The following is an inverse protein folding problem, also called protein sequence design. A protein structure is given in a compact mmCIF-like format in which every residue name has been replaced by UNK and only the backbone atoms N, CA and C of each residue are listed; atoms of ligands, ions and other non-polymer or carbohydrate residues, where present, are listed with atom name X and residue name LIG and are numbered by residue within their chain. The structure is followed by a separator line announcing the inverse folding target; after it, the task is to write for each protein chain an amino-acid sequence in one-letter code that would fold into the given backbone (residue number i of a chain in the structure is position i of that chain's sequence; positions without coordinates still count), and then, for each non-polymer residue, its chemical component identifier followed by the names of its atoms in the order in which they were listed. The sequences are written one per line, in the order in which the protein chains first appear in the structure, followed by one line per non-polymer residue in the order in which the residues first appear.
data_IF_608341120475
#
_entry.id   IF_608341120475
#
_cell.length_a   1.000
_cell.length_b   1.000
_cell.length_c   1.000
_cell.angle_alpha   90.00
_cell.angle_beta   90.00
_cell.angle_gamma   90.00
#
_symmetry.space_group_name_H-M   'P 1'
#
loop_
_entity.id
_entity.type
_entity.pdbx_description
1 polymer ?
#
# COMPACT_ATOMS: atom_id res chain seq x y z
N UNK A 1 7.02 21.12 12.21
CA UNK A 1 7.65 20.12 11.74
C UNK A 1 6.18 18.83 12.26
N UNK A 2 4.89 19.23 11.81
CA UNK A 2 3.80 18.37 12.15
C UNK A 2 2.57 17.88 11.11
N UNK A 3 3.16 18.46 9.63
CA UNK A 3 1.76 18.44 8.79
C UNK A 3 2.27 17.40 7.95
N UNK A 4 3.63 16.65 8.07
CA UNK A 4 3.89 14.91 7.52
C UNK A 4 3.11 14.20 8.24
N UNK A 5 2.68 13.92 9.41
CA UNK A 5 2.10 12.89 10.21
C UNK A 5 0.28 13.18 9.99
N UNK A 6 0.27 14.25 9.94
CA UNK A 6 -1.31 14.74 9.91
C UNK A 6 -2.33 14.33 8.43
N UNK A 7 -0.76 14.88 7.53
CA UNK A 7 -1.25 14.30 6.20
C UNK A 7 -1.67 12.30 6.07
N UNK A 8 -0.56 11.91 6.50
CA UNK A 8 -0.67 10.52 6.68
C UNK A 8 -2.10 9.55 7.08
N UNK A 9 -2.74 10.80 7.84
CA UNK A 9 -3.67 10.16 9.03
C UNK A 9 -4.76 10.57 8.01
N UNK A 10 -5.15 11.93 7.00
CA UNK A 10 -6.03 11.55 6.83
C UNK A 10 -6.40 10.76 5.24
N UNK A 11 -5.04 10.60 4.97
CA UNK A 11 -5.26 9.82 3.39
C UNK A 11 -5.58 7.85 4.46
N UNK A 12 -5.05 7.38 5.12
CA UNK A 12 -5.13 6.41 5.97
C UNK A 12 -6.28 5.56 6.04
N UNK A 13 -7.60 6.43 6.37
CA UNK A 13 -9.13 6.55 6.32
C UNK A 13 -9.68 6.67 5.29
N UNK A 14 -9.42 6.99 4.06
CA UNK A 14 -10.23 7.21 3.17
C UNK A 14 -11.19 6.29 2.29
N UNK A 15 -10.33 5.09 2.55
CA UNK A 15 -10.80 3.71 1.80
C UNK A 15 -11.93 3.58 2.76
N UNK A 16 -12.26 3.73 4.13
CA UNK A 16 -13.58 3.66 4.97
C UNK A 16 -14.87 4.27 4.86
N UNK A 17 -14.57 5.78 3.86
CA UNK A 17 -15.28 7.16 3.78
C UNK A 17 -16.31 6.51 3.27
N UNK A 18 -16.75 5.65 2.37
CA UNK A 18 -18.28 5.56 1.44
C UNK A 18 -18.96 4.35 2.52
N UNK A 19 -18.15 3.87 3.98
CA UNK A 19 -19.08 3.31 4.45
C UNK A 19 -19.58 4.54 5.79
N UNK A 20 -19.17 5.62 5.99
CA UNK A 20 -19.36 6.07 7.23
C UNK A 20 -20.27 7.31 6.30
N UNK A 21 -20.64 7.27 4.95
CA UNK A 21 -21.25 8.11 4.59
C UNK A 21 -22.53 7.38 3.98
N UNK A 22 -22.47 5.92 3.70
CA UNK A 22 -24.11 5.01 4.06
C UNK A 22 -24.97 5.51 5.50
N UNK A 23 -24.39 5.34 6.50
CA UNK A 23 -24.31 5.58 7.62
C UNK A 23 -24.96 7.01 7.73
N UNK A 24 -24.31 8.37 7.18
CA UNK A 24 -24.79 9.45 7.46
C UNK A 24 -26.14 9.90 6.64
N UNK A 25 -26.15 9.34 5.45
CA UNK A 25 -26.95 9.19 4.40
C UNK A 25 -28.37 8.39 5.36
N UNK A 26 -28.38 7.10 5.89
CA UNK A 26 -29.49 6.82 6.67
C UNK A 26 -29.94 7.69 7.66
N UNK A 27 -28.88 8.76 8.25
CA UNK A 27 -29.70 9.29 8.86
C UNK A 27 -30.18 11.23 8.71
N UNK A 28 -29.70 11.19 7.42
CA UNK A 28 -30.41 12.73 7.06
C UNK A 28 -31.54 12.03 6.34
N UNK A 29 -31.57 11.01 5.79
CA UNK A 29 -33.16 10.60 5.27
C UNK A 29 -34.21 10.60 6.61
N UNK A 30 -33.81 9.60 7.92
CA UNK A 30 -34.55 9.49 8.40
C UNK A 30 -35.06 10.55 9.21
N UNK A 31 -34.25 12.09 9.20
CA UNK A 31 -34.19 13.54 9.90
C UNK A 31 -35.07 14.30 8.50
N UNK A 32 -34.85 13.98 7.61
CA UNK A 32 -36.04 14.79 6.55
C UNK A 32 -37.72 14.00 6.73
N UNK A 33 -37.24 12.61 7.17
CA UNK A 33 -38.87 11.75 7.02
C UNK A 33 -39.46 12.48 8.22
N UNK A 34 -38.96 12.58 9.11
CA UNK A 34 -39.58 13.17 9.97
C UNK A 34 -39.62 14.33 10.19
N UNK A 35 -39.07 15.44 9.70
CA UNK A 35 -39.06 16.62 9.58
C UNK A 35 -40.37 16.90 8.22
N UNK A 36 -40.73 16.24 7.61
CA UNK A 36 -41.64 16.07 6.83
C UNK A 36 -43.11 16.09 7.42
N UNK A 37 -42.96 15.21 8.69
CA UNK A 37 -44.12 14.38 9.26
C UNK A 37 -44.65 15.77 10.69
N UNK A 38 -44.03 16.10 10.88
CA UNK A 38 -43.84 17.13 11.71
C UNK A 38 -44.34 18.99 10.85
N UNK A 39 -44.27 18.76 9.60
CA UNK A 39 -44.28 20.29 9.12
C UNK A 39 -45.58 20.44 8.90
N UNK A 40 -46.42 20.03 9.29
CA UNK A 40 -48.06 20.42 9.34
C UNK A 40 -48.48 21.68 9.99
N UNK A 41 -47.23 21.97 10.85
CA UNK A 41 -46.84 23.21 12.02
C UNK A 41 -45.48 23.61 11.52
N UNK A 42 -45.67 25.46 10.46
CA UNK A 42 -44.44 25.72 10.48
C UNK A 42 -43.23 26.59 11.37
N UNK A 43 -42.38 25.79 11.36
CA UNK A 43 -40.75 26.93 11.88
C UNK A 43 -39.96 26.66 10.85
N UNK A 44 -39.57 26.78 9.91
CA UNK A 44 -38.73 25.87 8.99
C UNK A 44 -37.36 26.52 9.86
N UNK A 45 -36.35 25.29 9.39
CA UNK A 45 -35.24 25.46 9.92
C UNK A 45 -34.60 26.07 8.60
N UNK A 46 -34.20 26.97 8.29
CA UNK A 46 -33.70 27.89 6.82
C UNK A 46 -32.31 27.90 6.99
N UNK A 47 -32.06 27.69 7.87
CA UNK A 47 -30.37 28.35 8.10
C UNK A 47 -29.59 26.68 8.11
N UNK A 48 -28.79 26.72 6.66
CA UNK A 48 -27.93 25.79 6.49
C UNK A 48 -27.48 24.99 7.10
N UNK A 49 -26.62 25.98 8.46
CA UNK A 49 -25.54 26.02 9.34
C UNK A 49 -26.50 25.28 10.43
N UNK A 50 -27.43 25.42 10.88
CA UNK A 50 -28.14 24.41 12.31
C UNK A 50 -28.44 23.05 11.47
N UNK A 51 -28.89 22.91 10.15
CA UNK A 51 -29.24 22.08 9.26
C UNK A 51 -28.09 20.68 9.51
N UNK A 52 -26.87 21.24 8.71
CA UNK A 52 -25.49 20.27 9.00
C UNK A 52 -25.14 20.59 10.79
N UNK A 53 -25.20 21.09 11.28
CA UNK A 53 -24.93 20.90 13.18
C UNK A 53 -25.68 19.66 13.51
N UNK A 54 -27.06 19.84 12.71
CA UNK A 54 -27.98 18.92 13.46
C UNK A 54 -27.76 17.84 13.11
N UNK A 55 -27.15 17.53 11.69
CA UNK A 55 -26.93 16.13 11.01
C UNK A 55 -25.55 15.99 11.70
N UNK A 56 -24.79 16.35 11.64
CA UNK A 56 -22.94 16.01 12.14
C UNK A 56 -23.38 15.67 13.58
N UNK A 57 -24.38 16.06 14.82
CA UNK A 57 -24.39 15.97 16.22
C UNK A 57 -25.35 14.49 16.29
N UNK A 58 -26.51 13.85 15.24
CA UNK A 58 -26.44 12.92 15.50
C UNK A 58 -26.11 11.77 15.06
N UNK A 59 -25.32 12.06 13.96
CA UNK A 59 -24.53 10.87 13.58
C UNK A 59 -22.87 10.94 14.81
N UNK A 60 -22.66 11.87 14.82
CA UNK A 60 -21.31 11.65 15.85
C UNK A 60 -21.87 10.89 17.38
N UNK A 61 -23.42 10.94 17.74
CA UNK A 61 -23.96 10.68 19.01
C UNK A 61 -24.29 9.06 18.54
N UNK A 62 -24.74 8.96 17.34
CA UNK A 62 -24.88 7.24 17.01
C UNK A 62 -23.40 6.67 16.91
N UNK A 63 -22.55 7.43 16.56
CA UNK A 63 -21.19 6.73 16.15
C UNK A 63 -21.03 6.29 17.75
N UNK A 64 -20.85 7.06 18.52
CA UNK A 64 -20.51 7.02 19.98
C UNK A 64 -21.26 5.62 21.06
N UNK A 65 -22.19 5.63 20.49
CA UNK A 65 -23.35 4.31 21.02
C UNK A 65 -22.55 2.75 20.38
N UNK A 66 -21.96 3.10 19.20
CA UNK A 66 -21.61 2.09 17.94
C UNK A 66 -20.20 1.73 18.32
N UNK A 67 -19.94 0.73 19.56
CA UNK A 67 -18.45 -0.06 20.08
C UNK A 67 -18.14 -0.30 18.05
N UNK A 68 -18.51 -0.58 17.19
CA UNK A 68 -18.03 -1.25 16.15
C UNK A 68 -17.30 -0.25 15.47
N UNK A 69 -17.06 0.73 15.76
CA UNK A 69 -16.62 1.86 14.46
C UNK A 69 -15.46 2.64 15.38
N UNK A 70 -14.14 3.39 14.31
CA UNK A 70 -14.03 3.91 14.57
C UNK A 70 -13.82 5.50 14.95
N UNK A 71 -14.16 6.22 16.41
CA UNK A 71 -14.45 7.31 16.43
C UNK A 71 -13.81 8.70 16.18
N UNK A 72 -12.58 8.00 15.53
CA UNK A 72 -11.25 8.77 14.93
C UNK A 72 -11.66 8.97 13.72
N UNK A 73 -11.93 7.69 12.74
CA UNK A 73 -12.57 8.09 11.71
C UNK A 73 -13.68 8.91 11.25
N UNK A 74 -14.58 8.09 12.22
CA UNK A 74 -15.74 9.18 11.96
C UNK A 74 -15.59 10.91 12.13
N UNK A 75 -14.80 11.41 13.05
CA UNK A 75 -14.36 12.68 13.07
C UNK A 75 -14.03 13.27 11.66
N UNK A 76 -13.04 12.62 11.24
CA UNK A 76 -12.36 12.99 10.06
C UNK A 76 -13.11 13.03 8.97
N UNK A 77 -14.33 11.86 8.68
CA UNK A 77 -15.46 12.37 7.94
C UNK A 77 -16.20 13.18 7.74
N UNK A 78 -16.82 13.41 9.33
CA UNK A 78 -17.61 14.75 9.35
C UNK A 78 -17.01 15.65 8.77
N UNK A 79 -15.42 16.15 9.36
CA UNK A 79 -15.23 17.53 8.88
C UNK A 79 -14.81 17.16 7.46
N UNK A 80 -14.70 15.87 6.54
CA UNK A 80 -14.78 16.23 5.05
C UNK A 80 -16.35 16.50 4.85
N UNK A 81 -17.38 15.85 5.37
CA UNK A 81 -18.26 15.90 4.60
C UNK A 81 -18.88 17.66 4.76
N UNK A 82 -18.55 18.24 5.65
CA UNK A 82 -18.74 20.26 6.21
C UNK A 82 -17.54 20.43 4.98
N UNK A 83 -16.83 20.35 4.87
CA UNK A 83 -15.73 20.98 4.30
C UNK A 83 -16.64 20.53 2.36
N UNK A 84 -16.64 19.82 2.23
CA UNK A 84 -17.29 19.32 0.97
C UNK A 84 -18.69 20.06 0.70
N UNK A 85 -19.86 20.20 1.85
CA UNK A 85 -21.13 21.03 1.75
C UNK A 85 -20.55 22.49 1.71
N UNK A 86 -19.50 23.00 1.76
CA UNK A 86 -19.15 23.96 1.76
C UNK A 86 -18.45 24.19 0.50
N UNK A 87 -18.17 23.61 -0.06
CA UNK A 87 -17.36 23.33 -2.05
C UNK A 87 -18.55 23.42 -2.88
N UNK A 88 -19.76 22.75 -2.13
CA UNK A 88 -20.73 22.70 -3.13
C UNK A 88 -21.94 23.96 -2.78
N UNK A 89 -21.11 24.72 -2.15
CA UNK A 89 -21.96 26.31 -1.59
C UNK A 89 -23.18 25.93 -0.82
N UNK A 90 -23.36 25.19 -0.06
CA UNK A 90 -24.38 25.03 1.05
C UNK A 90 -24.07 25.75 2.25
N UNK A 91 -22.77 25.72 2.66
CA UNK A 91 -21.94 26.24 3.76
C UNK A 91 -20.81 27.15 2.78
N UNK A 92 -19.99 28.87 4.17
CA UNK A 92 -19.10 28.45 3.66
C UNK A 92 -18.19 28.10 4.57
N UNK A 93 -16.88 27.51 3.90
CA UNK A 93 -15.40 27.38 4.30
C UNK A 93 -15.38 27.56 5.95
N UNK A 94 -15.74 28.86 6.54
CA UNK A 94 -15.74 29.51 7.54
C UNK A 94 -17.02 28.60 8.59
N UNK A 95 -17.83 28.34 8.14
CA UNK A 95 -19.00 27.91 8.99
C UNK A 95 -18.29 26.40 8.97
N UNK A 96 -18.32 26.19 7.55
CA UNK A 96 -18.10 24.41 8.46
C UNK A 96 -17.01 24.32 9.02
N UNK A 97 -15.95 25.07 8.98
CA UNK A 97 -14.61 24.87 9.85
C UNK A 97 -15.26 25.18 11.49
N UNK A 98 -16.33 26.11 11.66
CA UNK A 98 -16.68 26.66 12.98
C UNK A 98 -17.38 25.66 13.58
N UNK A 99 -18.65 24.95 12.39
CA UNK A 99 -19.86 23.97 13.39
C UNK A 99 -18.93 22.72 13.71
N UNK A 100 -17.70 22.11 13.42
CA UNK A 100 -16.99 21.53 13.33
C UNK A 100 -15.87 21.53 14.70
N UNK A 101 -15.66 22.82 14.74
CA UNK A 101 -15.18 23.05 15.85
C UNK A 101 -16.00 23.04 17.35
N UNK A 102 -17.35 23.34 17.07
CA UNK A 102 -18.36 23.37 18.65
C UNK A 102 -19.05 21.85 18.24
N UNK A 103 -18.73 21.07 17.68
CA UNK A 103 -19.46 19.75 17.77
C UNK A 103 -18.17 19.38 18.66
N UNK A 104 -16.72 19.28 18.39
CA UNK A 104 -15.97 18.89 18.97
C UNK A 104 -15.72 19.26 20.14
N UNK A 105 -15.89 20.01 20.61
CA UNK A 105 -16.23 20.91 22.01
C UNK A 105 -17.68 20.09 22.92
N UNK A 106 -18.50 20.02 22.24
CA UNK A 106 -19.56 19.26 22.93
C UNK A 106 -18.89 17.80 22.89
N UNK A 107 -18.22 17.32 22.09
CA UNK A 107 -17.57 15.86 22.70
C UNK A 107 -16.46 15.75 23.19
N UNK A 108 -15.72 16.96 23.85
CA UNK A 108 -14.71 17.13 24.81
C UNK A 108 -15.17 16.61 26.24
N UNK A 109 -16.69 16.79 26.35
CA UNK A 109 -16.85 16.56 28.00
C UNK A 109 -16.87 15.53 28.35
N UNK A 110 -15.98 14.58 27.42
CA UNK A 110 -16.17 12.85 28.14
C UNK A 110 -14.55 12.59 27.30
N UNK A 111 -13.71 13.11 27.76
CA UNK A 111 -12.14 12.98 27.17
C UNK A 111 -11.92 13.06 25.96
N UNK A 112 -12.09 13.84 25.11
CA UNK A 112 -11.79 13.66 24.01
C UNK A 112 -10.29 15.18 23.84
N UNK A 113 -9.69 15.53 24.95
CA UNK A 113 -8.46 16.20 24.39
C UNK A 113 -7.47 15.86 23.60
N UNK A 114 -7.28 14.62 23.66
CA UNK A 114 -6.71 13.79 22.62
C UNK A 114 -6.91 14.12 20.94
N UNK A 115 -8.75 14.31 20.80
CA UNK A 115 -8.99 14.38 19.54
C UNK A 115 -8.80 15.49 19.12
N UNK A 116 -9.52 16.73 19.89
CA UNK A 116 -8.66 18.08 20.19
C UNK A 116 -7.85 18.72 19.01
N UNK A 117 -6.08 17.81 19.86
CA UNK A 117 -4.87 17.97 19.53
C UNK A 117 -4.42 17.26 18.43
N UNK A 118 -5.67 16.32 17.91
CA UNK A 118 -5.29 16.02 16.33
C UNK A 118 -6.20 16.02 15.23
N UNK A 119 -7.23 17.44 15.94
CA UNK A 119 -8.10 18.02 15.00
C UNK A 119 -6.76 19.17 13.85
N UNK A 120 -6.75 19.07 13.55
CA UNK A 120 -5.61 19.45 12.02
C UNK A 120 -7.13 19.84 11.06
N UNK A 121 -6.79 21.19 11.12
CA UNK A 121 -7.75 21.56 10.05
C UNK A 121 -7.28 21.27 8.49
N UNK A 122 -7.98 20.15 7.36
CA UNK A 122 -7.38 20.01 6.61
C UNK A 122 -7.29 21.14 5.76
N UNK A 123 -5.98 21.01 4.96
CA UNK A 123 -5.71 22.26 4.25
C UNK A 123 -6.42 21.81 2.84
N UNK A 124 -6.54 23.04 1.86
CA UNK A 124 -7.52 22.93 0.69
C UNK A 124 -6.60 21.45 -0.47
N UNK A 125 -5.49 21.59 -0.34
CA UNK A 125 -5.22 20.85 -1.61
C UNK A 125 -4.91 19.40 -0.48
N UNK A 126 -4.95 18.93 0.69
CA UNK A 126 -5.27 17.91 1.19
C UNK A 126 -6.78 17.46 1.17
N UNK A 127 -7.55 18.21 1.60
CA UNK A 127 -9.48 18.38 1.11
C UNK A 127 -9.47 17.55 -0.62
N UNK A 128 -8.85 18.25 -1.59
CA UNK A 128 -8.67 17.82 -3.14
C UNK A 128 -8.44 16.62 -3.52
N UNK A 129 -7.33 16.26 -2.97
CA UNK A 129 -6.60 14.72 -2.68
C UNK A 129 -7.16 14.37 -1.73
N UNK A 130 -8.02 14.02 -0.96
CA UNK A 130 -8.69 13.12 -0.19
C UNK A 130 -10.59 13.09 -0.84
N UNK A 131 -10.90 14.00 -1.51
CA UNK A 131 -11.66 13.92 -2.55
C UNK A 131 -11.58 13.32 -3.45
N UNK A 132 -10.29 13.22 -4.36
CA UNK A 132 -9.97 12.59 -5.41
C UNK A 132 -10.10 10.59 -5.00
N UNK A 133 -9.13 10.36 -4.03
CA UNK A 133 -9.36 9.18 -3.17
C UNK A 133 -10.71 8.39 -2.77
N UNK A 134 -11.46 9.45 -2.51
CA UNK A 134 -12.91 9.09 -1.99
C UNK A 134 -13.68 8.52 -3.15
N UNK A 135 -13.79 9.38 -4.52
CA UNK A 135 -14.14 9.42 -5.52
C UNK A 135 -13.59 8.15 -6.50
N UNK A 136 -12.52 7.91 -6.12
CA UNK A 136 -11.99 6.46 -6.74
C UNK A 136 -12.60 4.75 -5.45
N UNK A 137 -12.84 5.39 -4.33
CA UNK A 137 -13.00 3.92 -3.56
C UNK A 137 -14.51 3.94 -3.86
N UNK A 138 -15.76 5.68 -3.99
CA UNK A 138 -16.80 5.40 -4.29
C UNK A 138 -16.90 4.72 -5.42
N UNK A 139 -16.35 4.90 -6.56
CA UNK A 139 -16.43 4.34 -7.84
C UNK A 139 -16.94 2.52 -8.06
N UNK A 140 -15.39 2.44 -7.01
CA UNK A 140 -15.53 0.72 -7.27
C UNK A 140 -16.42 0.25 -6.44
N UNK A 141 -16.96 0.90 -5.19
CA UNK A 141 -17.68 0.11 -4.16
C UNK A 141 -18.94 0.50 -5.16
N UNK A 142 -19.35 1.56 -6.12
CA UNK A 142 -20.99 1.56 -6.90
C UNK A 142 -20.61 0.01 -8.15
N UNK A 143 -19.51 -0.10 -8.59
CA UNK A 143 -19.06 -0.90 -9.23
C UNK A 143 -19.54 -2.47 -8.24
N UNK A 144 -19.04 -2.55 -7.28
CA UNK A 144 -19.18 -3.55 -6.59
C UNK A 144 -21.14 -3.81 -6.45
N UNK A 145 -21.58 -3.16 -5.89
CA UNK A 145 -22.63 -3.17 -5.13
C UNK A 145 -23.81 -2.71 -6.37
N UNK A 146 -24.01 -1.93 -7.07
CA UNK A 146 -24.82 -1.73 -8.64
C UNK A 146 -25.04 -2.70 -8.94
N UNK A 147 -26.67 -3.79 -8.53
CA UNK A 147 -27.37 -4.98 -9.12
C UNK A 147 -28.50 -4.30 -10.04
N UNK A 148 -28.56 -3.44 -10.43
CA UNK A 148 -29.57 -2.62 -10.94
C UNK A 148 -29.13 -2.61 -12.60
N UNK A 149 -28.08 -2.80 -12.81
CA UNK A 149 -27.79 -3.40 -14.42
C UNK A 149 -26.71 -4.44 -14.51
N UNK A 150 -26.70 -5.07 -15.31
CA UNK A 150 -25.64 -6.43 -15.95
C UNK A 150 -24.13 -5.39 -15.88
N UNK A 151 -23.30 -6.24 -14.93
CA UNK A 151 -21.64 -5.93 -15.11
C UNK A 151 -21.50 -5.59 -16.31
N UNK A 152 -21.58 -5.42 -17.50
CA UNK A 152 -21.07 -5.03 -18.66
C UNK A 152 -21.33 -3.75 -19.10
N UNK A 153 -22.35 -3.36 -18.31
CA UNK A 153 -23.30 -1.98 -18.47
C UNK A 153 -22.15 -0.93 -17.76
N UNK A 154 -21.81 -1.46 -16.34
CA UNK A 154 -20.96 -0.73 -15.10
C UNK A 154 -19.94 -0.53 -15.36
N UNK A 155 -19.02 -0.50 -16.68
CA UNK A 155 -17.71 -0.64 -17.22
C UNK A 155 -17.32 0.87 -17.06
N UNK A 156 -18.32 1.68 -16.81
CA UNK A 156 -18.05 3.25 -17.15
C UNK A 156 -17.53 3.71 -15.87
N UNK A 157 -17.68 3.17 -14.29
CA UNK A 157 -17.10 2.92 -12.93
C UNK A 157 -15.40 2.37 -12.99
N UNK A 158 -15.23 1.28 -13.97
CA UNK A 158 -14.33 0.79 -14.16
C UNK A 158 -12.95 2.29 -15.08
N UNK A 159 -13.63 2.55 -16.15
CA UNK A 159 -12.90 3.51 -16.86
C UNK A 159 -13.16 4.68 -15.85
N UNK A 160 -13.58 5.08 -15.43
CA UNK A 160 -13.74 6.53 -14.21
C UNK A 160 -12.73 6.41 -13.25
N UNK A 161 -12.41 4.90 -12.37
CA UNK A 161 -11.68 4.91 -11.80
C UNK A 161 -10.35 4.28 -12.31
N UNK A 162 -10.05 4.71 -13.88
CA UNK A 162 -8.26 4.24 -14.35
C UNK A 162 -8.04 5.40 -14.72
N UNK A 163 -8.64 6.61 -14.60
CA UNK A 163 -8.49 7.70 -15.26
C UNK A 163 -8.16 8.62 -14.29
N UNK A 164 -8.88 8.58 -13.28
CA UNK A 164 -8.63 9.30 -12.03
C UNK A 164 -7.75 8.76 -11.43
N UNK A 165 -7.06 7.46 -11.13
CA UNK A 165 -5.73 7.16 -10.91
C UNK A 165 -4.70 7.54 -11.57
N UNK A 166 -4.83 7.47 -12.87
CA UNK A 166 -3.62 7.85 -13.62
C UNK A 166 -3.57 9.27 -13.85
N UNK A 167 -4.11 10.58 -12.94
CA UNK A 167 -3.55 11.94 -12.96
C UNK A 167 -2.69 11.74 -12.23
N UNK A 168 -2.54 10.82 -11.11
CA UNK A 168 -1.07 11.02 -9.79
C UNK A 168 0.09 10.01 -10.42
N UNK A 169 0.10 10.25 -11.52
CA UNK A 169 1.40 9.04 -12.02
C UNK A 169 2.63 10.10 -11.49
N UNK A 170 2.37 11.10 -12.47
CA UNK A 170 4.23 12.30 -11.95
C UNK A 170 3.92 12.34 -10.90
N UNK A 171 3.19 12.98 -9.73
CA UNK A 171 3.20 13.14 -8.40
C UNK A 171 3.56 12.05 -8.01
N UNK A 172 3.24 10.79 -7.70
CA UNK A 172 3.82 9.78 -7.27
C UNK A 172 4.69 9.10 -8.01
N UNK A 173 5.26 9.56 -9.11
CA UNK A 173 6.51 9.23 -9.22
C UNK A 173 7.79 9.61 -8.93
N UNK A 174 7.27 10.51 -8.39
CA UNK A 174 8.49 11.97 -8.09
C UNK A 174 8.78 11.25 -6.36
N UNK A 175 7.73 11.49 -5.81
CA UNK A 175 7.43 10.90 -4.28
C UNK A 175 6.76 10.30 -3.88
N UNK A 176 7.02 9.04 -4.18
CA UNK A 176 6.44 7.22 -3.80
C UNK A 176 6.44 7.12 -2.72
N UNK A 177 7.15 7.74 -1.07
CA UNK A 177 6.98 7.68 0.15
C UNK A 177 5.76 8.38 0.89
N UNK A 178 5.21 9.31 -0.40
CA UNK A 178 4.22 10.27 0.46
C UNK A 178 3.01 9.46 0.35
N UNK A 179 2.17 9.55 1.98
CA UNK A 179 0.90 9.29 2.55
C UNK A 179 -0.05 9.49 1.41
N UNK A 180 -0.49 10.01 0.69
CA UNK A 180 -0.99 9.94 -0.91
C UNK A 180 -0.86 8.99 -1.54
N UNK A 181 0.37 8.88 -2.00
CA UNK A 181 0.74 7.66 -3.27
C UNK A 181 1.00 6.55 -2.36
N UNK A 182 0.97 6.19 -1.23
CA UNK A 182 0.30 5.23 -0.46
C UNK A 182 -0.87 4.24 -0.19
N UNK A 183 -1.79 5.90 -0.37
CA UNK A 183 -2.77 5.12 -0.18
C UNK A 183 -3.84 5.41 -1.89
N UNK A 184 -3.05 5.60 -2.71
CA UNK A 184 -2.75 5.25 -4.12
C UNK A 184 -2.63 4.04 -4.19
N UNK A 185 -1.77 3.29 -3.84
CA UNK A 185 -1.14 1.78 -3.86
C UNK A 185 -1.89 1.05 -3.22
N UNK A 186 -2.51 1.07 -2.52
CA UNK A 186 -3.33 0.21 -1.37
C UNK A 186 -5.18 0.41 -2.40
N UNK A 187 -5.52 1.18 -2.69
CA UNK A 187 -6.51 1.38 -3.97
C UNK A 187 -6.18 0.49 -4.74
N UNK A 188 -4.96 0.48 -5.53
CA UNK A 188 -4.76 0.12 -6.19
C UNK A 188 -4.37 -1.51 -6.20
N UNK A 189 -3.85 -1.87 -4.77
CA UNK A 189 -4.58 -3.36 -4.20
C UNK A 189 -5.53 -4.24 -4.26
N UNK A 190 -6.73 -3.27 -4.21
CA UNK A 190 -7.63 -3.45 -3.73
C UNK A 190 -9.15 -4.02 -4.80
N UNK A 191 -8.82 -2.54 -5.96
CA UNK A 191 -9.48 -2.87 -7.22
C UNK A 191 -8.62 -3.72 -8.23
N UNK A 192 -7.21 -3.74 -8.24
CA UNK A 192 -6.88 -4.96 -8.82
C UNK A 192 -7.40 -6.73 -8.25
N UNK A 193 -7.00 -6.56 -7.25
CA UNK A 193 -8.09 -7.58 -6.47
C UNK A 193 -9.23 -8.17 -6.99
N UNK A 194 -9.68 -7.13 -7.10
CA UNK A 194 -11.64 -7.83 -7.44
C UNK A 194 -11.57 -7.42 -8.63
N UNK A 195 -11.01 -6.91 -9.68
CA UNK A 195 -10.88 -7.24 -11.29
C UNK A 195 -10.26 -7.98 -11.89
N UNK A 196 -9.62 -8.32 -10.84
CA UNK A 196 -8.99 -10.05 -11.72
C UNK A 196 -9.42 -10.94 -11.40
N UNK A 197 -10.79 -10.73 -10.91
CA UNK A 197 -11.90 -11.80 -10.28
C UNK A 197 -13.32 -11.31 -11.72
N UNK A 198 -13.02 -10.63 -12.73
CA UNK A 198 -13.95 -10.38 -13.36
C UNK A 198 -13.86 -10.41 -14.47
N UNK A 199 -14.50 -10.89 -15.65
CA UNK A 199 -14.23 -11.38 -16.74
C UNK A 199 -15.11 -10.19 -17.90
N UNK A 200 -16.07 -9.32 -17.47
CA UNK A 200 -16.73 -8.28 -18.26
C UNK A 200 -15.62 -7.17 -18.69
N UNK A 201 -15.95 -6.22 -19.54
CA UNK A 201 -15.62 -4.99 -19.28
C UNK A 201 -14.13 -5.15 -20.46
N UNK A 202 -13.67 -6.07 -21.54
CA UNK A 202 -13.07 -6.40 -22.55
C UNK A 202 -11.26 -6.12 -22.22
N UNK A 203 -10.78 -5.81 -23.31
CA UNK A 203 -9.11 -6.82 -22.86
C UNK A 203 -8.04 -6.52 -22.04
N UNK A 204 -8.18 -7.97 -21.82
CA UNK A 204 -7.17 -7.99 -20.41
C UNK A 204 -7.10 -7.32 -19.19
N UNK A 205 -8.26 -6.64 -18.25
CA UNK A 205 -8.26 -6.31 -17.29
C UNK A 205 -7.40 -4.75 -17.00
N UNK A 206 -7.55 -3.44 -16.90
CA UNK A 206 -7.63 -2.24 -16.87
C UNK A 206 -7.03 -2.16 -15.39
N UNK A 207 -6.27 -2.85 -15.25
CA UNK A 207 -5.17 -3.07 -14.35
C UNK A 207 -4.43 -1.87 -13.77
N UNK A 208 -4.50 -1.45 -12.48
CA UNK A 208 -4.20 0.03 -11.92
C UNK A 208 -2.22 -0.22 -12.19
N UNK A 209 -1.91 0.42 -13.18
CA UNK A 209 -0.21 0.17 -12.71
C UNK A 209 0.17 0.59 -11.63
N UNK A 210 1.35 0.04 -11.26
CA UNK A 210 2.54 0.83 -9.75
C UNK A 210 2.67 1.96 -10.16
N UNK A 211 2.57 3.26 -9.21
CA UNK A 211 3.63 4.20 -9.22
C UNK A 211 4.89 4.29 -8.44
N UNK A 212 5.02 2.87 -7.77
CA UNK A 212 6.19 2.57 -6.98
C UNK A 212 7.01 2.08 -8.32
N UNK A 213 8.38 2.94 -8.38
CA UNK A 213 9.57 3.17 -9.37
C UNK A 213 10.21 1.73 -8.94
N UNK A 214 10.33 0.53 -9.38
CA UNK A 214 11.16 -0.66 -8.53
C UNK A 214 12.43 0.28 -9.43
N UNK A 215 13.43 0.43 -8.11
CA UNK A 215 14.72 1.36 -8.37
C UNK A 215 15.62 0.11 -8.72
N UNK A 216 15.92 -0.16 -10.02
CA UNK A 216 16.42 -1.57 -10.76
C UNK A 216 17.84 -1.18 -10.08
N UNK A 217 18.47 -0.67 -9.90
CA UNK A 217 19.93 -0.18 -9.15
C UNK A 217 19.64 -1.15 -7.65
N UNK A 218 18.48 -0.95 -6.61
CA UNK A 218 18.01 -1.20 -5.71
C UNK A 218 17.77 -2.85 -5.68
N UNK A 219 17.22 -3.35 -6.43
CA UNK A 219 16.64 -4.84 -7.03
C UNK A 219 18.15 -5.85 -7.46
N UNK A 220 18.55 -5.03 -8.02
CA UNK A 220 20.21 -5.63 -8.47
C UNK A 220 21.49 -5.44 -7.01
N UNK A 221 21.24 -4.81 -6.58
CA UNK A 221 22.32 -4.18 -5.71
C UNK A 221 22.10 -5.49 -4.20
N UNK A 222 20.80 -5.33 -3.77
CA UNK A 222 20.48 -5.97 -2.81
C UNK A 222 20.89 -7.15 -2.49
N UNK A 223 20.79 -8.07 -3.62
CA UNK A 223 21.11 -9.79 -3.56
C UNK A 223 22.53 -9.72 -4.12
N UNK A 224 23.18 -8.55 -4.71
CA UNK A 224 24.81 -8.66 -4.63
C UNK A 224 25.57 -8.02 -3.11
N UNK A 225 25.18 -7.02 -2.85
CA UNK A 225 25.56 -6.92 -1.55
C UNK A 225 25.11 -7.91 -0.64
N UNK A 226 24.19 -9.14 -0.24
CA UNK A 226 23.65 -10.24 0.32
C UNK A 226 24.81 -10.95 0.21
N UNK A 227 25.19 -11.13 -1.30
CA UNK A 227 26.40 -12.23 -1.58
C UNK A 227 27.47 -12.05 -1.07
N UNK A 228 28.14 -10.59 -0.91
CA UNK A 228 28.85 -9.80 -0.67
C UNK A 228 29.61 -10.18 0.56
N UNK A 229 28.22 -9.86 1.50
CA UNK A 229 28.12 -9.96 2.79
C UNK A 229 28.65 -11.78 3.36
N UNK A 230 27.68 -12.28 2.72
CA UNK A 230 28.28 -13.80 3.01
C UNK A 230 29.55 -14.08 2.54
N UNK A 231 30.03 -13.38 1.78
CA UNK A 231 31.39 -14.02 1.12
C UNK A 231 32.27 -13.44 2.26
N UNK A 232 32.23 -12.57 2.19
CA UNK A 232 33.24 -11.96 3.59
C UNK A 232 32.86 -12.72 4.94
N UNK A 233 31.98 -13.02 5.37
CA UNK A 233 31.84 -13.93 6.39
C UNK A 233 32.62 -15.32 6.31
N UNK A 234 32.06 -15.66 5.08
CA UNK A 234 32.77 -17.19 5.04
C UNK A 234 34.50 -17.02 4.77
N UNK A 235 34.47 -15.62 4.47
CA UNK A 235 35.95 -15.58 4.39
C UNK A 235 36.95 -15.25 5.93
N UNK A 236 36.32 -14.76 6.84
CA UNK A 236 36.43 -14.58 7.91
C UNK A 236 35.80 -15.64 8.50
N UNK A 237 35.19 -16.16 8.46
CA UNK A 237 34.71 -17.68 9.31
C UNK A 237 36.52 -18.81 8.92
N UNK A 238 36.96 -18.53 7.61
CA UNK A 238 37.57 -19.37 7.07
C UNK A 238 39.07 -18.97 8.03
N UNK A 239 39.24 -17.78 8.29
CA UNK A 239 40.36 -17.51 8.80
C UNK A 239 40.72 -17.24 10.15
N UNK A 240 39.56 -17.12 10.84
CA UNK A 240 39.42 -16.97 12.21
C UNK A 240 39.26 -18.37 13.22
N UNK A 241 38.27 -19.53 12.43
CA UNK A 241 38.26 -20.84 13.16
C UNK A 241 38.79 -21.67 12.22
N UNK A 242 39.61 -22.37 13.60
CA UNK A 242 40.14 -24.09 13.27
C UNK A 242 40.22 -24.65 12.55
N UNK A 243 39.38 -24.52 11.64
CA UNK A 243 39.08 -25.49 10.34
C UNK A 243 40.59 -25.77 9.56
N UNK A 244 41.35 -24.45 9.21
CA UNK A 244 42.19 -24.43 8.79
C UNK A 244 43.57 -25.49 9.19
N UNK A 245 43.77 -25.57 10.68
CA UNK A 245 44.24 -26.78 10.91
C UNK A 245 44.02 -28.18 10.39
N UNK A 246 42.32 -28.26 10.50
CA UNK A 246 41.57 -29.69 10.39
C UNK A 246 41.60 -29.99 8.49
N UNK A 247 41.82 -29.45 7.82
CA UNK A 247 41.39 -29.21 6.45
C UNK A 247 43.06 -29.11 5.42
N UNK A 248 44.03 -28.71 6.32
CA UNK A 248 45.73 -28.48 5.75
C UNK A 248 45.94 -29.89 5.58
N UNK A 249 46.03 -31.05 6.68
CA UNK A 249 46.41 -32.25 6.46
C UNK A 249 45.28 -32.81 5.29
N UNK A 250 44.03 -32.77 5.09
CA UNK A 250 43.38 -33.26 4.05
C UNK A 250 44.11 -32.99 2.89
N UNK A 251 44.20 -31.43 2.46
CA UNK A 251 44.63 -31.18 1.56
C UNK A 251 46.17 -31.55 1.17
N UNK A 252 46.86 -31.74 1.96
CA UNK A 252 48.39 -32.21 2.13
C UNK A 252 48.07 -33.79 1.37
N UNK A 253 47.36 -34.35 2.09
CA UNK A 253 47.51 -35.86 1.57
C UNK A 253 46.37 -36.53 0.58
N UNK A 254 46.18 -35.30 0.08
CA UNK A 254 45.38 -35.84 -1.57
C UNK A 254 46.34 -35.53 -2.74
N UNK A 255 46.76 -33.76 -2.05
CA UNK A 255 47.86 -33.48 -3.03
C UNK A 255 49.25 -34.68 -3.20
N UNK A 256 49.48 -35.69 -2.19
CA UNK A 256 50.78 -36.42 -2.10
C UNK A 256 50.22 -37.87 -2.80
N UNK A 257 49.17 -37.88 -2.19
CA UNK A 257 48.19 -39.07 -3.28
C UNK A 257 48.00 -38.92 -4.76
N UNK A 258 48.23 -38.00 -5.61
CA UNK A 258 48.23 -37.48 -6.86
C UNK A 258 49.37 -37.46 -7.25
N UNK A 259 50.60 -36.76 -6.52
CA UNK A 259 52.16 -36.96 -7.05
C UNK A 259 52.72 -37.92 -6.87
N UNK A 260 51.94 -39.07 -6.29
CA UNK A 260 52.54 -40.65 -6.30
C UNK A 260 52.14 -41.14 -7.48
N UNK A 261 50.58 -41.38 -7.80
CA UNK A 261 50.47 -42.01 -9.29
C UNK A 261 50.89 -41.24 -10.35
N UNK A 262 51.26 -39.77 -10.31
CA UNK A 262 51.92 -39.49 -11.12
C UNK A 262 53.35 -40.21 -11.50
N UNK A 263 53.97 -40.68 -10.40
CA UNK A 263 55.09 -41.00 -10.65
C UNK A 263 55.45 -41.93 -11.26
N UNK A 264 53.94 -42.79 -10.58
CA UNK A 264 53.90 -44.40 -11.08
C UNK A 264 54.00 -44.60 -12.57
N UNK A 265 52.73 -43.54 -12.89
CA UNK A 265 52.70 -43.79 -14.19
C UNK A 265 53.70 -43.20 -15.38
N UNK A 266 54.70 -42.09 -14.94
CA UNK A 266 55.98 -41.58 -15.33
C UNK A 266 56.81 -43.35 -15.05
N UNK A 267 57.18 -44.02 -14.26
CA UNK A 267 57.75 -44.88 -14.01
C UNK A 267 57.36 -46.41 -15.01
N UNK A 268 55.43 -46.52 -15.08
CA UNK A 268 55.34 -47.37 -15.82
C UNK A 268 55.52 -47.11 -17.35
N UNK A 269 55.63 -45.98 -17.97
CA UNK A 269 55.61 -45.31 -19.16
C UNK A 269 57.50 -45.78 -19.32
N UNK A 270 58.18 -45.30 -18.39
CA UNK A 270 59.86 -45.92 -18.98
C UNK A 270 60.52 -47.35 -19.08
N UNK A 271 59.75 -48.19 -18.36
CA UNK A 271 59.73 -49.22 -18.50
C UNK A 271 59.14 -50.21 -19.75
N UNK A 272 57.97 -49.42 -19.96
CA UNK A 272 57.46 -49.73 -21.14
C UNK A 272 58.32 -49.72 -22.42
N UNK A 273 58.76 -48.05 -22.43
CA UNK A 273 60.12 -47.74 -23.34
C UNK A 273 61.25 -48.52 -23.50
N UNK A 274 61.64 -49.13 -21.98
CA UNK A 274 62.89 -49.65 -21.94
C UNK A 274 62.71 -51.19 -22.54
N UNK A 275 61.07 -51.43 -22.82
CA UNK A 275 61.28 -52.89 -23.03
C UNK A 275 61.03 -53.13 -24.52
N UNK A 276 60.17 -52.34 -24.54
CA UNK A 276 60.29 -52.31 -26.38
C UNK A 276 61.49 -51.94 -27.27
N UNK A 277 62.61 -50.98 -26.51
CA UNK A 277 63.94 -50.81 -26.90
C UNK A 277 64.41 -52.49 -27.08
N UNK A 278 64.52 -52.90 -26.10
CA UNK A 278 64.86 -54.19 -25.77
C UNK A 278 64.38 -55.49 -26.74
N UNK A 279 63.44 -55.17 -27.08
CA UNK A 279 62.58 -56.27 -28.35
C UNK A 279 62.81 -55.72 -29.69
N UNK A 280 63.19 -54.72 -29.68
CA UNK A 280 63.69 -54.36 -30.78
C UNK A 280 65.48 -54.67 -31.43
N UNK A 281 66.01 -54.39 -30.85
CA UNK A 281 67.33 -54.71 -30.47
C UNK A 281 67.36 -56.34 -31.11
N UNK A 282 66.70 -57.06 -30.07
CA UNK A 282 66.84 -58.78 -30.16
C UNK A 282 65.83 -59.27 -31.76
N UNK A 283 65.53 -58.12 -32.30
CA UNK A 283 64.64 -58.44 -33.77
C UNK A 283 66.10 -58.48 -34.91
N UNK A 284 66.99 -57.64 -34.57
CA UNK A 284 67.95 -57.44 -35.56
C UNK A 284 69.10 -58.19 -35.28
N UNK A 285 69.31 -59.22 -34.29
CA UNK A 285 70.31 -60.46 -34.41
C UNK A 285 70.06 -61.97 -34.44
N UNK A 286 69.31 -62.00 -35.74
CA UNK A 286 68.85 -63.32 -36.28
C UNK A 286 69.34 -63.03 -38.03
#
# INVERSE_FOLDING_TARGET
MSSSTEEESMYAVVSWFPNYRSILNGIISEYDSQKETYAGGGYYDSDPSKYHFTIALLYLTQMKESQLLNIITCCKYIYYWLYNEAESGKLSVSNATELYLKLMEILDSVDLEYYKSKINIISYDIFENVKSIYELYDNLNGFKTDKTEPITNRCHYVETCFNSYMKYEEECSQNHSNALCNEMENFRSEYNKYMKEISACGQDKQMLPSFKSHNIAVIVLIPLFIILVIVFLLYYLYKFTPYGSYIYPLIRKKKHIWSNLDKEDEEFHKKHELFYANTNIRQYNL
#
